data_IF_925485936022
#
_entry.id   IF_925485936022
#
_cell.length_a   1.000
_cell.length_b   1.000
_cell.length_c   1.000
_cell.angle_alpha   90.00
_cell.angle_beta   90.00
_cell.angle_gamma   90.00
#
_symmetry.space_group_name_H-M   'P 1'
#
loop_
_entity.id
_entity.type
_entity.pdbx_description
1 polymer ?
#
# COMPACT_ATOMS: atom_id res chain seq x y z
N UNK A 1 4.53 9.78 3.05
CA UNK A 1 3.79 10.38 4.65
C UNK A 1 3.87 8.25 5.14
N UNK A 2 4.73 8.52 6.55
CA UNK A 2 4.94 7.30 7.03
C UNK A 2 3.56 6.87 7.30
N UNK A 3 3.32 5.75 7.23
CA UNK A 3 2.25 4.29 7.63
C UNK A 3 2.65 3.18 8.67
N UNK A 4 2.27 3.87 9.70
CA UNK A 4 2.56 2.41 10.95
C UNK A 4 1.42 1.98 11.25
N UNK A 5 1.22 0.66 12.47
CA UNK A 5 0.56 0.78 12.95
C UNK A 5 -0.97 1.04 13.03
N UNK A 6 -1.51 1.83 13.79
CA UNK A 6 -2.69 2.25 13.48
C UNK A 6 -3.40 3.43 12.37
N UNK A 7 -2.14 3.86 11.75
CA UNK A 7 -2.22 5.13 11.01
C UNK A 7 -3.23 4.52 9.02
N UNK A 8 -2.68 2.64 9.53
CA UNK A 8 -3.35 2.01 8.47
C UNK A 8 -4.73 2.06 8.50
N UNK A 9 -5.24 1.88 9.56
CA UNK A 9 -6.67 2.35 9.99
C UNK A 9 -6.98 3.31 9.73
N UNK A 10 -6.40 4.53 9.82
CA UNK A 10 -7.12 6.04 9.10
C UNK A 10 -6.84 6.10 8.21
N UNK A 11 -5.69 6.01 7.47
CA UNK A 11 -6.23 5.64 5.88
C UNK A 11 -6.86 5.06 5.20
N UNK A 12 -6.95 3.53 5.84
CA UNK A 12 -8.21 2.93 4.97
C UNK A 12 -9.53 3.92 5.32
N UNK A 13 -9.80 4.73 6.15
CA UNK A 13 -10.90 5.92 6.59
C UNK A 13 -10.95 6.66 5.47
N UNK A 14 -9.32 7.75 5.33
CA UNK A 14 -9.59 8.70 4.34
C UNK A 14 -9.70 7.91 3.16
N UNK A 15 -9.29 7.03 2.65
CA UNK A 15 -9.84 6.04 1.42
C UNK A 15 -11.10 6.08 0.94
N UNK A 16 -12.51 5.68 2.17
CA UNK A 16 -13.48 5.78 1.78
C UNK A 16 -13.79 6.95 1.95
N UNK A 17 -13.45 7.50 2.58
CA UNK A 17 -14.16 9.18 1.68
C UNK A 17 -13.17 9.89 0.79
N UNK A 18 -13.40 9.86 -0.16
CA UNK A 18 -13.35 9.80 -1.70
C UNK A 18 -12.89 11.53 -1.84
N UNK A 19 -13.57 12.12 -1.18
CA UNK A 19 -13.70 13.96 -1.21
C UNK A 19 -12.26 14.53 -0.70
N UNK A 20 -11.27 13.57 -0.09
CA UNK A 20 -10.00 14.25 0.49
C UNK A 20 -9.13 13.92 -0.43
N UNK A 21 -8.79 13.11 -1.35
CA UNK A 21 -8.30 12.27 -2.13
C UNK A 21 -8.62 13.04 -3.72
N UNK A 22 -9.83 13.78 -3.80
CA UNK A 22 -10.18 14.19 -5.27
C UNK A 22 -9.30 14.95 -5.78
N UNK A 23 -8.95 15.69 -5.46
CA UNK A 23 -7.49 16.63 -5.97
C UNK A 23 -6.19 16.05 -6.26
N UNK A 24 -5.84 14.97 -5.62
CA UNK A 24 -4.45 14.53 -5.10
C UNK A 24 -4.08 13.65 -6.28
N UNK A 25 -3.10 13.53 -6.85
CA UNK A 25 -2.56 12.93 -8.26
C UNK A 25 -1.72 11.92 -8.10
N UNK A 26 -0.61 12.67 -6.41
CA UNK A 26 0.54 11.97 -6.10
C UNK A 26 0.76 11.75 -4.95
N UNK A 27 0.75 10.29 -4.22
CA UNK A 27 0.91 9.67 -3.27
C UNK A 27 2.12 9.06 -3.25
N UNK A 28 3.16 9.59 -2.05
CA UNK A 28 4.56 8.74 -1.65
C UNK A 28 3.94 8.51 0.03
N UNK A 29 4.23 7.22 0.15
CA UNK A 29 4.34 6.22 1.36
C UNK A 29 5.72 5.97 1.98
N UNK A 30 6.03 5.78 3.20
CA UNK A 30 6.57 4.76 3.46
C UNK A 30 5.88 4.05 3.97
N UNK A 31 5.88 2.29 4.15
CA UNK A 31 5.06 1.53 4.77
C UNK A 31 5.78 1.00 5.64
N UNK A 32 4.98 0.75 7.10
CA UNK A 32 5.98 0.26 7.88
C UNK A 32 4.53 -1.10 8.29
N UNK A 33 5.27 -2.71 8.09
CA UNK A 33 4.21 -3.76 8.25
C UNK A 33 4.94 -4.53 9.45
N UNK A 34 5.07 -3.79 10.40
CA UNK A 34 5.34 -3.45 11.64
C UNK A 34 4.72 -5.01 12.49
N UNK A 35 3.04 -4.68 12.23
CA UNK A 35 1.50 -5.91 12.60
C UNK A 35 2.49 -7.34 12.71
N UNK A 36 3.24 -7.67 11.46
CA UNK A 36 3.57 -8.80 10.98
C UNK A 36 4.45 -9.30 12.14
N UNK A 37 5.41 -8.60 12.70
CA UNK A 37 6.53 -8.82 13.33
C UNK A 37 6.05 -9.83 14.43
N UNK A 38 6.51 -11.07 14.51
CA UNK A 38 6.66 -11.93 15.60
C UNK A 38 5.01 -12.87 15.68
N UNK A 39 4.03 -12.45 14.43
CA UNK A 39 3.16 -13.20 14.37
C UNK A 39 3.15 -14.57 14.10
N UNK A 40 3.18 -15.66 14.78
CA UNK A 40 3.69 -17.20 14.42
C UNK A 40 2.25 -17.94 14.23
N UNK A 41 1.23 -17.43 14.25
CA UNK A 41 -0.36 -17.95 14.24
C UNK A 41 -0.70 -17.55 12.49
N UNK A 42 -0.82 -18.54 11.78
CA UNK A 42 -1.00 -18.52 10.30
C UNK A 42 -2.32 -17.81 9.90
N UNK A 43 -3.34 -17.88 10.65
CA UNK A 43 -4.55 -17.10 10.69
C UNK A 43 -4.50 -15.75 11.20
N UNK A 44 -3.63 -15.44 11.75
CA UNK A 44 -3.60 -13.81 11.97
C UNK A 44 -2.87 -13.14 10.95
N UNK A 45 -1.29 -13.66 10.51
CA UNK A 45 -0.73 -13.06 9.67
C UNK A 45 -1.45 -13.09 8.17
N UNK A 46 -2.61 -13.65 8.07
CA UNK A 46 -3.43 -13.61 6.73
C UNK A 46 -4.28 -12.51 7.22
N UNK A 47 -5.26 -12.35 8.01
CA UNK A 47 -6.04 -11.33 8.64
C UNK A 47 -5.11 -10.23 8.43
N UNK A 48 -4.09 -10.14 8.44
CA UNK A 48 -3.11 -9.12 9.34
C UNK A 48 -2.45 -8.35 7.35
N UNK A 49 -2.28 -9.17 6.88
CA UNK A 49 -2.01 -9.21 5.40
C UNK A 49 -3.12 -8.70 4.76
N UNK A 50 -4.07 -9.50 4.56
CA UNK A 50 -5.69 -9.11 4.28
C UNK A 50 -5.84 -7.57 4.79
N UNK A 51 -5.53 -6.75 5.88
CA UNK A 51 -6.03 -5.41 5.88
C UNK A 51 -4.87 -4.57 5.39
N UNK A 52 -3.34 -5.04 5.32
CA UNK A 52 -3.03 -4.02 4.47
C UNK A 52 -3.19 -3.97 2.98
N UNK A 53 -3.88 -5.21 2.48
CA UNK A 53 -4.07 -5.84 1.12
C UNK A 53 -5.26 -4.56 0.76
N UNK A 54 -6.37 -4.29 1.50
CA UNK A 54 -7.59 -3.70 1.53
C UNK A 54 -7.35 -2.10 1.21
N UNK A 55 -6.28 -1.83 1.67
CA UNK A 55 -5.58 -0.35 1.85
C UNK A 55 -5.37 -0.09 0.07
N UNK A 56 -4.20 -0.55 -0.06
CA UNK A 56 -3.57 -0.69 -1.49
C UNK A 56 -4.65 -1.25 -2.87
N UNK A 57 -5.54 -2.36 -2.43
CA UNK A 57 -6.51 -2.10 -3.19
C UNK A 57 -6.90 -1.01 -3.22
N UNK A 58 -8.07 0.05 -2.14
CA UNK A 58 -8.41 1.08 -1.91
C UNK A 58 -8.10 1.83 -2.83
N UNK A 59 -6.63 2.05 -3.15
CA UNK A 59 -5.96 3.11 -3.71
C UNK A 59 -5.84 2.71 -5.28
N UNK A 60 -5.87 1.42 -5.45
CA UNK A 60 -5.80 1.18 -6.81
C UNK A 60 -7.72 1.30 -7.21
N UNK A 61 -8.54 1.18 -6.28
CA UNK A 61 -9.94 1.66 -6.83
C UNK A 61 -9.76 3.04 -7.08
N UNK A 62 -9.51 3.91 -6.23
CA UNK A 62 -9.30 5.23 -6.45
C UNK A 62 -8.87 5.83 -7.94
N UNK A 63 -7.82 5.20 -8.64
CA UNK A 63 -6.96 5.10 -9.53
C UNK A 63 -5.77 5.56 -9.33
N UNK A 64 -5.23 5.52 -8.28
CA UNK A 64 -3.93 5.18 -8.32
C UNK A 64 -2.73 3.93 -8.94
N UNK A 65 -1.92 4.16 -9.24
CA UNK A 65 -1.07 3.06 -9.88
C UNK A 65 0.23 3.21 -9.35
N UNK A 66 0.77 2.09 -8.37
CA UNK A 66 2.04 2.18 -7.76
C UNK A 66 3.25 2.34 -8.96
N UNK A 67 4.11 3.31 -9.23
CA UNK A 67 5.06 3.97 -10.48
C UNK A 67 6.62 3.20 -9.70
N UNK A 68 6.87 3.39 -8.37
CA UNK A 68 7.83 3.34 -7.63
C UNK A 68 7.86 1.92 -6.40
N UNK A 69 8.45 1.43 -5.93
CA UNK A 69 8.78 0.81 -4.89
C UNK A 69 9.90 0.49 -4.42
N UNK A 70 10.88 1.18 -3.25
CA UNK A 70 12.23 0.97 -2.97
C UNK A 70 12.06 0.05 -1.07
N UNK A 71 13.07 -0.60 -1.38
CA UNK A 71 12.84 -1.12 0.14
C UNK A 71 14.07 -0.39 0.74
N UNK A 72 13.89 -0.51 2.11
CA UNK A 72 14.76 0.19 3.23
C UNK A 72 15.59 -0.18 2.73
N UNK A 73 17.23 0.22 2.31
CA UNK A 73 18.16 0.07 2.07
C UNK A 73 19.58 -0.23 3.06
N UNK A 74 18.98 1.14 4.08
CA UNK A 74 19.77 1.53 5.29
C UNK A 74 19.13 0.45 6.80
N UNK A 75 18.13 -0.23 7.21
CA UNK A 75 18.00 -0.95 7.77
C UNK A 75 16.92 -2.00 7.17
N UNK A 76 17.59 -3.20 6.08
CA UNK A 76 16.55 -4.12 5.61
C UNK A 76 15.97 -5.02 6.44
N UNK A 77 15.01 -5.17 6.54
CA UNK A 77 13.76 -6.16 7.49
C UNK A 77 12.59 -6.60 6.74
N UNK A 78 13.18 -8.21 6.72
CA UNK A 78 11.83 -9.18 6.21
C UNK A 78 10.93 -9.74 7.03
N UNK A 79 10.17 -10.65 6.60
CA UNK A 79 9.51 -11.79 7.44
C UNK A 79 9.14 -12.51 6.32
N UNK A 80 9.36 -13.82 7.05
CA UNK A 80 8.57 -14.75 5.52
C UNK A 80 7.27 -15.05 5.83
N UNK A 81 6.63 -14.81 4.88
CA UNK A 81 4.61 -15.22 4.59
C UNK A 81 4.48 -16.11 3.41
N UNK A 82 4.44 -16.83 3.99
CA UNK A 82 3.84 -18.10 3.04
C UNK A 82 5.00 -18.64 1.90
N UNK A 83 6.00 -18.97 2.19
CA UNK A 83 7.51 -19.20 1.94
C UNK A 83 8.16 -17.82 0.65
N UNK A 84 7.04 -16.94 0.84
CA UNK A 84 7.67 -15.32 0.32
C UNK A 84 8.32 -14.97 1.31
N UNK A 85 9.57 -14.39 0.85
CA UNK A 85 10.33 -13.35 2.16
C UNK A 85 9.80 -11.81 1.20
N UNK A 86 9.12 -10.98 2.55
CA UNK A 86 8.87 -9.52 2.03
C UNK A 86 9.01 -8.73 3.00
N UNK A 87 9.96 -7.86 2.70
CA UNK A 87 9.94 -6.58 3.13
C UNK A 87 9.17 -6.11 4.22
N UNK A 88 9.83 -6.01 5.24
CA UNK A 88 8.58 -4.87 6.34
C UNK A 88 8.43 -3.60 6.16
N UNK A 89 9.54 -2.89 5.35
CA UNK A 89 9.87 -1.69 5.53
C UNK A 89 9.89 -1.27 3.35
N UNK A 90 9.15 -0.57 3.21
CA UNK A 90 9.57 0.28 2.03
C UNK A 90 8.67 1.40 1.78
N UNK A 91 9.11 2.48 0.89
CA UNK A 91 8.88 3.31 -0.11
C UNK A 91 8.35 3.11 -1.12
N UNK A 92 6.86 3.58 -0.94
CA UNK A 92 5.98 3.52 -2.20
C UNK A 92 5.48 4.84 -2.97
N UNK A 93 6.04 5.29 -4.24
CA UNK A 93 5.08 6.12 -5.27
C UNK A 93 3.91 5.55 -5.90
N UNK A 94 2.98 6.45 -6.13
CA UNK A 94 1.57 5.99 -6.42
C UNK A 94 1.59 7.54 -7.25
N UNK A 95 0.82 7.37 -8.64
CA UNK A 95 0.43 8.21 -9.30
C UNK A 95 -0.98 7.88 -9.77
N UNK A 96 -1.94 8.99 -9.49
CA UNK A 96 -3.43 8.77 -10.45
C UNK A 96 -3.03 9.48 -11.69
N UNK A 97 -3.59 8.86 -13.01
CA UNK A 97 -3.79 9.61 -13.90
C UNK A 97 -4.72 10.50 -13.86
N UNK A 98 -4.82 11.99 -14.04
CA UNK A 98 -5.94 12.79 -14.31
C UNK A 98 -7.03 12.04 -15.84
N UNK A 99 -8.01 11.79 -15.48
CA UNK A 99 -8.27 11.58 -16.63
C UNK A 99 -8.17 12.55 -17.86
N UNK A 100 -7.43 12.45 -18.72
CA UNK A 100 -6.90 13.49 -19.73
C UNK A 100 -8.04 13.28 -20.97
N UNK A 101 -8.90 12.21 -20.93
CA UNK A 101 -10.14 12.01 -21.96
C UNK A 101 -9.22 10.82 -22.97
N UNK A 102 -8.41 10.63 -23.01
CA UNK A 102 -7.60 9.77 -23.90
C UNK A 102 -7.68 7.92 -23.13
N UNK A 103 -8.41 8.03 -24.37
CA UNK A 103 -8.12 6.26 -24.09
C UNK A 103 -6.74 5.46 -24.04
N UNK A 104 -6.00 5.23 -23.44
CA UNK A 104 -5.07 4.71 -23.78
C UNK A 104 -5.53 3.12 -24.72
N UNK A 105 -4.81 2.62 -25.50
CA UNK A 105 -4.44 1.71 -26.52
C UNK A 105 -4.91 0.06 -25.17
N UNK A 106 -5.85 -0.46 -25.75
CA UNK A 106 -6.15 -1.73 -24.57
C UNK A 106 -4.30 -2.62 -25.55
N UNK A 107 -3.77 -2.71 -24.87
CA UNK A 107 -2.39 -3.40 -25.44
C UNK A 107 -2.95 -5.13 -26.05
N UNK A 108 -2.87 -5.93 -27.11
CA UNK A 108 -3.02 -7.17 -27.61
C UNK A 108 -2.00 -7.99 -26.85
#
# INVERSE_FOLDING_TARGET
>A
MDIEGEEWGVLQQVLLNTSVLASVTQLSFEIHLDMLRNVKEPESRQAIIASYMKVLQGLAALGFHLVSYEENMLNPQYEIVDGVQMNLYAELLYLRRKYTGEKLPLGG
#
